data_IF_964525111348
#
_entry.id   IF_964525111348
#
_cell.length_a   1.000
_cell.length_b   1.000
_cell.length_c   1.000
_cell.angle_alpha   90.00
_cell.angle_beta   90.00
_cell.angle_gamma   90.00
#
_symmetry.space_group_name_H-M   'P 1'
#
loop_
_entity.id
_entity.type
_entity.pdbx_description
1 polymer ?
#
# COMPACT_ATOMS: atom_id res chain seq x y z
N UNK A 1 11.97 -5.41 7.46
CA UNK A 1 10.77 -5.37 6.26
C UNK A 1 9.34 -6.51 6.06
N UNK A 2 10.13 -7.71 6.95
CA UNK A 2 8.14 -8.59 7.41
C UNK A 2 7.05 -7.86 8.21
N UNK A 3 8.04 -7.47 8.96
CA UNK A 3 6.50 -6.84 10.07
C UNK A 3 5.82 -5.25 8.61
N UNK A 4 6.36 -4.98 8.06
CA UNK A 4 6.14 -3.98 7.08
C UNK A 4 4.83 -4.51 6.26
N UNK A 5 5.45 -5.54 5.38
CA UNK A 5 5.10 -6.38 4.77
C UNK A 5 3.30 -6.89 5.06
N UNK A 6 3.48 -7.65 6.01
CA UNK A 6 2.82 -7.70 7.11
C UNK A 6 0.95 -7.08 7.58
N UNK A 7 1.99 -5.83 7.41
CA UNK A 7 1.34 -5.01 8.23
C UNK A 7 0.28 -3.89 7.02
N UNK A 8 0.84 -3.91 5.70
CA UNK A 8 0.23 -3.62 4.48
C UNK A 8 -0.66 -4.70 4.22
N UNK A 9 -0.16 -5.81 4.08
CA UNK A 9 -0.97 -6.92 3.33
C UNK A 9 -1.98 -7.17 4.47
N UNK A 10 -2.19 -6.90 5.50
CA UNK A 10 -3.08 -7.25 6.49
C UNK A 10 -4.11 -5.97 6.31
N UNK A 11 -4.01 -5.01 6.24
CA UNK A 11 -4.92 -3.77 6.05
C UNK A 11 -5.72 -3.61 4.22
N UNK A 12 -4.78 -4.13 3.72
CA UNK A 12 -4.88 -4.71 1.64
C UNK A 12 -6.26 -5.69 1.74
N UNK A 13 -6.53 -6.60 2.86
CA UNK A 13 -7.17 -7.40 3.69
C UNK A 13 -8.06 -7.18 4.15
N UNK A 14 -8.58 -5.92 5.22
CA UNK A 14 -9.83 -5.41 5.79
C UNK A 14 -10.51 -4.40 4.36
N UNK A 15 -9.50 -3.95 3.78
CA UNK A 15 -9.96 -2.70 2.48
C UNK A 15 -10.71 -3.87 1.55
N UNK A 16 -10.23 -4.80 1.39
CA UNK A 16 -10.71 -5.88 0.10
C UNK A 16 -12.42 -6.11 0.60
N UNK A 17 -12.40 -6.77 2.21
CA UNK A 17 -13.66 -7.33 2.92
C UNK A 17 -14.94 -6.40 2.97
N UNK A 18 -14.25 -5.04 3.36
CA UNK A 18 -15.15 -3.75 3.41
C UNK A 18 -15.59 -3.25 1.71
N UNK A 19 -15.12 -3.92 1.02
CA UNK A 19 -15.68 -3.61 -0.69
C UNK A 19 -14.80 -2.00 -0.75
N UNK A 20 -14.26 -1.52 0.06
CA UNK A 20 -13.69 -0.68 0.04
C UNK A 20 -12.17 0.03 -1.16
N UNK A 21 -11.77 0.90 -1.80
CA UNK A 21 -11.09 0.88 -2.63
C UNK A 21 -9.44 0.70 -2.23
N UNK A 22 -9.15 -0.34 -2.99
CA UNK A 22 -7.12 -0.18 -3.10
C UNK A 22 -6.78 1.04 -3.47
N UNK A 23 -5.60 1.41 -1.96
CA UNK A 23 -4.95 2.49 -2.07
C UNK A 23 -4.10 2.46 -3.49
N UNK A 24 -3.85 3.60 -4.39
CA UNK A 24 -3.11 2.93 -5.43
C UNK A 24 -1.27 3.13 -4.99
N UNK A 25 -0.40 2.94 -4.93
CA UNK A 25 1.09 3.27 -4.70
C UNK A 25 1.79 4.36 -5.60
N UNK A 26 2.35 5.36 -4.87
CA UNK A 26 2.92 6.24 -5.74
C UNK A 26 4.73 6.21 -5.71
N UNK A 27 4.95 7.06 -6.48
CA UNK A 27 6.73 7.42 -6.84
C UNK A 27 7.34 7.58 -5.26
N UNK A 28 8.66 7.05 -4.92
CA UNK A 28 9.25 7.35 -3.13
C UNK A 28 9.37 8.91 -3.93
N UNK A 29 9.23 9.88 -4.54
CA UNK A 29 9.69 11.41 -4.88
C UNK A 29 9.18 11.82 -4.55
N UNK A 30 7.67 11.37 -4.88
CA UNK A 30 6.12 12.19 -4.10
C UNK A 30 6.32 12.28 -2.88
N UNK A 31 6.79 11.50 -2.20
CA UNK A 31 6.77 11.30 -0.24
C UNK A 31 8.16 11.94 -0.13
N UNK A 32 9.37 11.66 -0.65
CA UNK A 32 10.57 12.21 -0.13
C UNK A 32 10.33 13.94 -0.27
N UNK A 33 9.62 14.62 -1.27
CA UNK A 33 9.42 15.76 -0.97
C UNK A 33 8.06 16.36 -0.25
N UNK A 34 7.90 15.69 0.42
CA UNK A 34 6.67 16.19 1.34
C UNK A 34 7.50 16.25 2.93
N UNK A 35 7.54 17.98 3.10
CA UNK A 35 8.61 18.49 4.26
C UNK A 35 8.15 17.56 5.58
N UNK A 36 7.14 17.15 5.89
CA UNK A 36 6.15 16.37 7.04
C UNK A 36 7.44 14.97 7.27
N UNK A 37 8.19 14.26 6.24
CA UNK A 37 9.19 13.40 5.78
C UNK A 37 10.28 13.88 5.55
N UNK A 38 10.77 15.35 6.28
CA UNK A 38 12.09 15.45 5.84
C UNK A 38 13.25 14.41 6.78
N UNK A 39 14.32 14.27 6.54
CA UNK A 39 15.32 12.99 7.30
C UNK A 39 14.66 11.43 7.58
N UNK A 40 13.55 11.07 6.88
CA UNK A 40 12.73 9.84 6.97
C UNK A 40 14.06 9.15 5.57
N UNK A 41 14.12 7.90 6.36
CA UNK A 41 14.49 6.56 5.03
C UNK A 41 13.42 5.83 4.72
N UNK A 42 13.60 5.34 3.49
CA UNK A 42 12.76 4.88 2.57
C UNK A 42 13.11 3.62 1.85
N UNK A 43 12.44 2.77 1.69
CA UNK A 43 12.38 1.23 1.31
C UNK A 43 10.97 0.78 0.05
N UNK A 44 11.37 0.43 -0.53
CA UNK A 44 10.16 -0.30 -0.99
C UNK A 44 10.12 -1.74 -0.70
N UNK A 45 8.61 -2.18 -0.69
CA UNK A 45 8.07 -3.47 -0.15
C UNK A 45 6.87 -3.47 -1.44
N UNK A 46 7.18 -4.32 -1.94
CA UNK A 46 7.12 -5.71 -3.86
C UNK A 46 5.93 -6.17 -3.05
N UNK A 47 4.14 -5.99 -3.16
CA UNK A 47 2.73 -5.88 -2.89
C UNK A 47 2.26 -6.31 -4.26
N UNK A 48 2.22 -7.99 -4.39
CA UNK A 48 0.85 -7.98 -5.53
C UNK A 48 -0.52 -7.56 -4.67
N UNK A 49 -1.26 -6.76 -5.14
CA UNK A 49 -2.05 -6.04 -4.98
C UNK A 49 -3.49 -6.83 -5.67
N UNK A 50 -3.03 -7.48 -7.02
CA UNK A 50 -4.44 -7.97 -7.54
C UNK A 50 -4.83 -9.11 -6.63
N UNK A 51 -4.55 -9.70 -5.87
CA UNK A 51 -5.24 -10.50 -4.55
C UNK A 51 -6.54 -9.88 -3.90
N UNK A 52 -6.45 -8.61 -3.59
CA UNK A 52 -6.96 -7.65 -3.26
C UNK A 52 -8.33 -7.32 -3.92
N UNK A 53 -8.21 -6.86 -5.60
CA UNK A 53 -8.69 -6.72 -6.02
C UNK A 53 -9.53 -7.31 -6.59
N UNK A 54 -10.61 -7.76 -5.95
CA UNK A 54 -12.09 -8.58 -6.23
C UNK A 54 -12.19 -8.20 -7.64
N UNK A 55 -13.06 -9.80 -8.30
CA UNK A 55 -13.50 -10.25 -9.60
C UNK A 55 -14.65 -8.97 -9.40
N UNK A 56 -14.12 -8.21 -10.57
CA UNK A 56 -14.95 -7.34 -11.29
C UNK A 56 -16.06 -7.49 -11.80
N UNK A 57 -17.83 -8.12 -10.92
CA UNK A 57 -18.66 -8.29 -11.00
C UNK A 57 -19.17 -7.18 -12.32
N UNK A 58 -19.27 -7.46 -13.43
CA UNK A 58 -19.77 -6.99 -14.70
C UNK A 58 -21.17 -6.96 -14.58
#
# INVERSE_FOLDING_TARGET
MAMAREAIEGHLEILAEDGSPIPIAQKVTVHAQNPDFEGCTWALVDIDVTKYMGKRKS
#
